data_IF_203913692712
#
_entry.id   IF_203913692712
#
_cell.length_a   1.000
_cell.length_b   1.000
_cell.length_c   1.000
_cell.angle_alpha   90.00
_cell.angle_beta   90.00
_cell.angle_gamma   90.00
#
_symmetry.space_group_name_H-M   'P 1'
#
loop_
_entity.id
_entity.type
_entity.pdbx_description
1 polymer ?
#
# COMPACT_ATOMS: atom_id res chain seq x y z
N UNK A 1 -21.61 15.54 2.68
CA UNK A 1 -20.26 15.21 1.44
C UNK A 1 -21.22 15.20 -0.08
N UNK A 2 -20.43 15.48 -1.21
CA UNK A 2 -20.56 15.56 -2.20
C UNK A 2 -20.64 13.97 -2.71
N UNK A 3 -21.14 13.27 -2.64
CA UNK A 3 -20.54 11.52 -3.03
C UNK A 3 -20.12 11.10 -4.65
N UNK A 4 -20.42 12.06 -5.68
CA UNK A 4 -20.18 11.61 -6.93
C UNK A 4 -19.14 12.47 -7.08
N UNK A 5 -18.75 13.53 -6.30
CA UNK A 5 -16.99 13.72 -6.49
C UNK A 5 -16.05 12.60 -5.36
N UNK A 6 -16.53 12.69 -4.62
CA UNK A 6 -15.18 11.43 -3.79
C UNK A 6 -15.74 10.32 -4.93
N UNK A 7 -16.46 9.58 -5.16
CA UNK A 7 -16.49 8.35 -6.36
C UNK A 7 -15.30 8.88 -6.76
N UNK A 8 -15.77 9.73 -7.64
CA UNK A 8 -14.72 10.43 -9.11
C UNK A 8 -13.60 10.16 -8.26
N UNK A 9 -12.90 10.54 -7.03
CA UNK A 9 -11.95 10.59 -6.52
C UNK A 9 -10.63 9.61 -6.57
N UNK A 10 -11.49 8.35 -5.96
CA UNK A 10 -11.66 7.16 -5.36
C UNK A 10 -11.30 6.28 -6.22
N UNK A 11 -12.09 6.63 -7.71
CA UNK A 11 -11.89 6.02 -9.07
C UNK A 11 -10.70 6.34 -9.77
N UNK A 12 -10.26 7.84 -9.57
CA UNK A 12 -9.09 7.80 -10.04
C UNK A 12 -7.45 7.22 -9.53
N UNK A 13 -7.63 7.38 -8.09
CA UNK A 13 -6.93 7.19 -7.05
C UNK A 13 -6.72 5.15 -7.54
N UNK A 14 -7.76 4.69 -7.21
CA UNK A 14 -7.40 3.38 -7.50
C UNK A 14 -6.93 2.97 -8.89
N UNK A 15 -7.17 3.64 -10.18
CA UNK A 15 -6.50 3.07 -11.07
C UNK A 15 -5.18 3.43 -11.22
N UNK A 16 -4.74 4.99 -10.48
CA UNK A 16 -3.12 5.33 -10.33
C UNK A 16 -2.47 3.43 -9.49
N UNK A 17 -3.16 3.54 -8.36
CA UNK A 17 -2.49 2.66 -7.45
C UNK A 17 -2.57 0.90 -8.21
N UNK A 18 -3.28 0.66 -9.38
CA UNK A 18 -3.41 -0.56 -10.02
C UNK A 18 -2.45 -0.36 -11.50
N UNK A 19 -1.88 0.31 -11.45
CA UNK A 19 -0.27 0.05 -12.11
C UNK A 19 0.56 0.21 -11.47
N UNK A 20 0.54 0.40 -10.14
CA UNK A 20 1.78 0.48 -9.10
C UNK A 20 2.95 -1.00 -9.16
N UNK A 21 1.89 -2.38 -9.71
CA UNK A 21 2.44 -3.63 -9.42
C UNK A 21 3.77 -4.24 -10.40
N UNK A 22 3.02 -3.34 -11.74
CA UNK A 22 3.45 -3.55 -13.10
C UNK A 22 4.88 -2.64 -12.61
N UNK A 23 4.81 -1.77 -12.20
CA UNK A 23 6.12 -0.52 -12.44
C UNK A 23 7.15 -1.43 -11.03
N UNK A 24 6.76 -1.74 -9.96
CA UNK A 24 7.22 -2.55 -9.34
C UNK A 24 7.88 -3.30 -9.76
N UNK A 25 7.39 -4.28 -10.47
CA UNK A 25 7.93 -5.58 -10.84
C UNK A 25 9.06 -5.08 -12.04
N UNK A 26 8.71 -4.12 -13.07
CA UNK A 26 9.88 -3.24 -14.12
C UNK A 26 11.21 -2.98 -13.51
N UNK A 27 11.30 -2.29 -12.63
CA UNK A 27 11.92 -1.59 -11.50
C UNK A 27 12.93 -2.77 -10.94
N UNK A 28 12.13 -3.92 -10.38
CA UNK A 28 12.76 -4.93 -9.95
C UNK A 28 13.74 -5.64 -10.33
N UNK A 29 13.15 -6.18 -11.86
CA UNK A 29 13.86 -6.16 -13.00
C UNK A 29 15.33 -5.91 -13.43
N UNK A 30 15.09 -4.34 -12.79
CA UNK A 30 16.27 -3.81 -13.59
C UNK A 30 17.64 -3.70 -12.65
N UNK A 31 17.10 -4.37 -11.81
CA UNK A 31 18.69 -4.23 -10.11
C UNK A 31 18.76 -5.36 -10.10
N UNK A 32 19.47 -6.07 -11.00
CA UNK A 32 21.15 -6.97 -10.48
C UNK A 32 22.34 -6.24 -9.85
N UNK A 33 22.21 -6.37 -8.65
CA UNK A 33 23.69 -5.79 -7.87
C UNK A 33 23.72 -6.49 -7.52
N UNK A 34 24.98 -7.41 -7.53
CA UNK A 34 25.84 -8.09 -7.15
C UNK A 34 26.53 -7.71 -6.35
N UNK A 35 26.34 -7.33 -4.93
CA UNK A 35 27.27 -6.77 -3.89
C UNK A 35 27.91 -7.77 -2.86
N UNK A 36 29.32 -8.71 -2.92
CA UNK A 36 29.35 -9.93 -2.28
C UNK A 36 29.77 -9.50 -1.04
N UNK A 37 28.90 -9.95 0.21
CA UNK A 37 28.59 -9.69 1.88
C UNK A 37 28.46 -10.51 1.99
N UNK A 38 28.29 -11.02 3.40
CA UNK A 38 28.09 -11.98 4.50
C UNK A 38 26.73 -12.92 4.95
N UNK A 39 26.65 -14.14 4.55
CA UNK A 39 25.35 -14.71 4.89
C UNK A 39 24.76 -14.00 6.52
N UNK A 40 25.40 -13.90 7.75
CA UNK A 40 24.80 -13.05 9.04
C UNK A 40 24.60 -11.95 8.52
N UNK A 41 25.14 -10.96 7.69
CA UNK A 41 24.74 -9.36 7.65
C UNK A 41 23.06 -9.47 6.45
N UNK A 42 23.01 -10.35 5.71
CA UNK A 42 21.72 -10.45 5.15
C UNK A 42 20.68 -10.89 6.38
N UNK A 43 20.86 -12.18 6.88
CA UNK A 43 19.46 -12.48 7.80
C UNK A 43 19.37 -11.43 8.44
N UNK A 44 19.85 -10.38 9.17
CA UNK A 44 19.89 -9.19 10.15
C UNK A 44 18.76 -8.38 8.62
N UNK A 45 19.73 -7.80 7.99
CA UNK A 45 19.08 -6.75 6.85
C UNK A 45 17.84 -7.39 6.62
N UNK A 46 17.43 -8.66 6.25
CA UNK A 46 15.89 -9.14 6.19
C UNK A 46 14.69 -8.64 7.52
N UNK A 47 15.57 -9.08 8.33
CA UNK A 47 15.02 -9.45 9.46
C UNK A 47 14.34 -7.61 9.95
N UNK A 48 15.30 -6.89 10.16
CA UNK A 48 15.01 -5.37 10.08
C UNK A 48 13.84 -4.92 9.41
N UNK A 49 14.31 -5.28 7.85
CA UNK A 49 13.24 -5.03 6.66
C UNK A 49 11.93 -5.35 7.15
N UNK A 50 11.77 -6.75 7.33
CA UNK A 50 10.67 -6.99 7.77
C UNK A 50 9.59 -6.25 8.83
N UNK A 51 10.54 -6.09 10.11
CA UNK A 51 10.15 -5.38 10.86
C UNK A 51 9.79 -4.07 10.82
N UNK A 52 10.01 -3.34 9.84
CA UNK A 52 9.74 -2.12 9.01
C UNK A 52 8.83 -2.24 8.73
N UNK A 53 8.71 -3.15 7.94
CA UNK A 53 7.24 -2.95 6.81
C UNK A 53 6.21 -3.42 7.55
N UNK A 54 5.95 -4.41 8.47
CA UNK A 54 5.29 -4.54 9.83
C UNK A 54 5.02 -3.43 10.10
N UNK A 55 5.54 -2.34 10.73
CA UNK A 55 5.59 -1.17 11.48
C UNK A 55 4.49 -0.20 10.30
N UNK A 56 5.18 -0.41 9.28
CA UNK A 56 4.59 1.06 8.35
C UNK A 56 3.42 0.18 7.69
N UNK A 57 2.97 -0.76 7.76
CA UNK A 57 1.49 -2.21 7.65
C UNK A 57 0.94 -1.20 8.72
N UNK A 58 1.11 -1.13 9.78
CA UNK A 58 0.00 -0.91 11.03
C UNK A 58 0.14 0.35 11.45
N UNK A 59 0.95 1.54 10.96
CA UNK A 59 0.63 2.97 10.45
C UNK A 59 -0.19 2.96 8.83
N UNK A 60 -0.25 2.09 8.32
CA UNK A 60 -1.09 2.35 6.82
C UNK A 60 -2.22 2.19 7.42
N UNK A 61 -2.61 0.99 8.23
CA UNK A 61 -4.17 0.18 9.24
C UNK A 61 -4.71 1.61 10.04
N UNK A 62 -3.97 2.44 10.53
CA UNK A 62 -4.11 3.42 11.18
C UNK A 62 -4.62 4.65 10.30
N UNK A 63 -4.32 4.84 9.12
CA UNK A 63 -4.79 6.04 8.37
C UNK A 63 -6.24 5.35 7.76
N UNK A 64 -6.27 3.95 7.33
CA UNK A 64 -7.56 3.55 7.11
C UNK A 64 -8.61 4.06 8.08
N UNK A 65 -8.39 3.99 9.53
CA UNK A 65 -9.48 3.67 10.40
C UNK A 65 -9.65 5.63 10.33
N UNK A 66 -8.93 5.86 10.40
CA UNK A 66 -8.62 7.56 10.01
C UNK A 66 -9.99 7.96 9.00
N UNK A 67 -9.49 7.20 7.77
CA UNK A 67 -10.37 7.49 6.73
C UNK A 67 -11.90 7.05 6.78
N UNK A 68 -12.53 6.10 7.63
CA UNK A 68 -13.40 5.61 7.93
C UNK A 68 -14.10 6.50 8.60
N UNK A 69 -13.64 7.20 9.59
CA UNK A 69 -14.25 8.27 11.16
C UNK A 69 -13.82 9.39 10.20
N UNK A 70 -13.87 10.10 8.96
CA UNK A 70 -13.58 11.37 8.54
C UNK A 70 -15.12 11.63 8.07
N UNK A 71 -15.83 12.38 8.69
CA UNK A 71 -16.91 13.39 7.75
C UNK A 71 -16.48 14.57 6.69
N UNK A 72 -15.38 15.01 6.32
CA UNK A 72 -14.92 15.85 5.69
C UNK A 72 -14.08 14.92 4.66
N UNK A 73 -14.92 15.35 2.92
CA UNK A 73 -14.08 14.59 1.47
C UNK A 73 -12.70 14.85 1.71
N UNK A 74 -12.30 16.15 2.10
CA UNK A 74 -10.80 16.40 2.23
C UNK A 74 -9.62 15.31 2.82
N UNK A 75 -10.30 15.13 4.26
CA UNK A 75 -9.85 14.64 5.18
C UNK A 75 -9.86 12.76 4.45
N UNK A 76 -10.83 12.47 4.42
CA UNK A 76 -11.21 11.01 3.99
C UNK A 76 -9.88 10.81 2.76
N UNK A 77 -9.94 11.73 1.00
CA UNK A 77 -8.97 11.59 0.39
C UNK A 77 -7.54 11.55 1.24
N UNK A 78 -7.33 12.57 1.77
CA UNK A 78 -6.06 12.41 2.22
C UNK A 78 -5.47 11.55 2.85
N UNK A 79 -6.09 10.79 4.19
CA UNK A 79 -5.98 9.71 4.76
C UNK A 79 -5.95 8.57 3.87
N UNK A 80 -7.35 8.34 3.01
CA UNK A 80 -6.66 7.42 1.89
C UNK A 80 -5.51 7.12 1.25
N UNK A 81 -5.55 8.43 0.68
CA UNK A 81 -3.77 8.61 -0.06
C UNK A 81 -2.41 8.30 0.61
N UNK A 82 -2.55 8.94 2.41
CA UNK A 82 -1.16 8.63 3.04
C UNK A 82 -1.57 7.30 3.69
N UNK A 83 -2.39 6.59 3.24
CA UNK A 83 -2.27 5.12 3.68
C UNK A 83 -2.28 4.34 2.68
N UNK A 84 -2.40 4.72 1.70
CA UNK A 84 -2.23 3.93 0.65
C UNK A 84 -0.22 4.25 -0.30
N UNK A 85 0.06 5.25 -0.08
CA UNK A 85 1.56 5.43 -0.49
C UNK A 85 2.44 4.91 1.04
N UNK A 86 1.77 4.70 2.06
CA UNK A 86 2.59 3.89 3.06
C UNK A 86 2.53 2.26 2.56
N UNK A 87 1.50 1.82 2.28
CA UNK A 87 1.01 0.22 1.77
C UNK A 87 2.35 -0.12 0.78
N UNK A 88 1.45 1.00 -0.68
CA UNK A 88 2.05 0.16 -2.21
C UNK A 88 3.17 1.15 -2.40
N UNK A 89 3.64 1.88 -2.38
CA UNK A 89 5.03 2.46 -2.14
C UNK A 89 6.51 1.70 -1.08
N UNK A 90 6.31 2.27 0.13
CA UNK A 90 6.94 2.08 1.03
C UNK A 90 7.47 0.68 1.23
N UNK A 91 6.31 -0.24 1.99
CA UNK A 91 6.68 -1.48 1.89
C UNK A 91 7.28 -2.03 0.71
N UNK A 92 7.09 -2.36 -0.28
CA UNK A 92 7.76 -2.48 -1.40
C UNK A 92 9.14 -2.16 -1.58
N UNK A 93 9.58 -0.87 -1.51
CA UNK A 93 10.68 -0.19 -1.29
C UNK A 93 11.69 -0.95 -0.65
N UNK A 94 11.03 -1.26 1.18
CA UNK A 94 11.41 -1.91 1.89
C UNK A 94 12.13 -3.04 1.32
N UNK A 95 11.11 -3.87 0.69
CA UNK A 95 11.43 -5.35 0.87
C UNK A 95 12.27 -5.21 -0.63
N UNK A 96 12.89 -4.61 -1.49
CA UNK A 96 13.40 -4.46 -2.55
C UNK A 96 15.08 -4.09 -2.23
N UNK A 97 14.76 -3.07 -1.31
CA UNK A 97 15.91 -2.66 -0.91
C UNK A 97 16.70 -4.14 0.10
N UNK A 98 16.06 -4.69 0.65
CA UNK A 98 16.43 -6.09 1.24
C UNK A 98 16.85 -7.21 1.08
N UNK A 99 15.96 -7.34 -0.85
CA UNK A 99 16.25 -8.16 -1.10
C UNK A 99 17.68 -7.83 -2.12
N UNK A 100 18.17 -6.13 -2.47
CA UNK A 100 19.29 -5.97 -3.11
C UNK A 100 20.39 -6.25 -2.37
N UNK A 101 20.19 -5.78 -0.51
CA UNK A 101 21.30 -6.12 0.41
C UNK A 101 21.18 -7.86 0.35
N UNK A 102 20.59 -8.98 0.12
CA UNK A 102 20.80 -9.93 0.14
C UNK A 102 21.39 -10.73 -0.86
N UNK A 103 22.86 -11.29 -0.38
CA UNK A 103 23.44 -12.21 -1.81
C UNK A 103 23.33 -13.41 -2.39
N UNK A 104 22.17 -13.95 -2.15
CA UNK A 104 22.14 -15.16 -2.32
C UNK A 104 20.79 -15.06 -3.82
N UNK A 105 21.68 -16.33 -4.38
CA UNK A 105 20.56 -16.57 -5.36
C UNK A 105 19.43 -16.62 -5.37
N UNK A 106 18.00 -16.24 -5.90
CA UNK A 106 17.05 -15.91 -5.38
C UNK A 106 16.49 -14.73 -4.26
N UNK A 107 17.27 -14.01 -4.19
CA UNK A 107 16.96 -12.66 -3.20
C UNK A 107 15.97 -12.31 -3.42
N UNK A 108 15.99 -12.19 -4.95
CA UNK A 108 14.65 -11.38 -5.44
C UNK A 108 13.21 -12.04 -5.11
N UNK A 109 13.37 -13.04 -4.76
CA UNK A 109 12.27 -14.04 -4.68
C UNK A 109 11.34 -13.86 -3.00
N UNK A 110 12.26 -12.93 -2.06
CA UNK A 110 12.49 -12.48 -1.03
C UNK A 110 11.93 -11.28 -0.99
N UNK A 111 11.29 -10.28 -1.92
CA UNK A 111 10.83 -9.45 -2.50
C UNK A 111 9.19 -9.61 -2.16
N UNK A 112 8.80 -10.63 -2.99
CA UNK A 112 7.56 -11.16 -3.21
C UNK A 112 6.25 -10.96 -2.22
N UNK A 113 6.72 -11.28 -1.34
CA UNK A 113 6.10 -11.02 0.07
C UNK A 113 5.97 -10.51 0.66
N UNK A 114 6.82 -9.02 0.47
CA UNK A 114 6.05 -7.23 0.76
C UNK A 114 5.25 -7.08 0.06
N UNK A 115 5.87 -7.16 -1.45
CA UNK A 115 4.64 -6.81 -2.58
C UNK A 115 3.09 -7.46 -1.81
N UNK A 116 3.18 -8.70 -1.98
CA UNK A 116 1.81 -9.20 -2.32
C UNK A 116 1.11 -9.09 -0.76
N UNK A 117 1.76 -8.28 0.24
CA UNK A 117 1.05 -8.02 1.32
C UNK A 117 1.03 -6.46 1.46
N UNK A 118 2.01 -5.93 0.94
CA UNK A 118 1.19 -4.57 0.31
C UNK A 118 0.12 -3.97 -0.97
N UNK A 119 0.02 -4.87 -1.63
CA UNK A 119 -1.37 -4.41 -2.57
C UNK A 119 -2.14 -5.29 -2.06
N UNK A 120 -2.32 -6.23 -1.32
CA UNK A 120 -3.41 -6.82 -0.61
C UNK A 120 -3.78 -5.74 0.53
N UNK A 121 -3.36 -5.05 1.29
CA UNK A 121 -3.43 -3.99 2.25
C UNK A 121 -4.21 -3.05 1.13
N UNK A 122 -3.54 -2.25 0.29
CA UNK A 122 -4.12 -1.53 -0.58
C UNK A 122 -5.33 -1.53 -1.39
N UNK A 123 -5.82 -2.88 -1.65
CA UNK A 123 -7.32 -2.95 -2.28
C UNK A 123 -8.05 -3.56 -0.94
N UNK A 124 -7.67 -3.51 0.16
CA UNK A 124 -9.02 -3.91 1.19
C UNK A 124 -8.99 -2.12 1.63
N UNK A 125 -8.15 -1.12 1.56
CA UNK A 125 -8.23 0.46 1.67
C UNK A 125 -9.27 1.23 0.76
N UNK A 126 -8.63 0.37 -0.63
CA UNK A 126 -9.51 0.91 -1.62
C UNK A 126 -11.03 0.16 -1.44
N UNK A 127 -11.66 -1.10 -1.03
CA UNK A 127 -12.56 -1.34 -0.71
C UNK A 127 -13.15 -0.89 0.66
N UNK A 128 -12.72 -0.39 1.55
CA UNK A 128 -13.36 0.26 2.41
C UNK A 128 -14.10 1.34 2.15
N UNK A 129 -12.80 2.36 1.39
CA UNK A 129 -13.45 3.00 0.90
C UNK A 129 -14.72 3.45 0.02
N UNK A 130 -14.53 2.59 -1.08
CA UNK A 130 -16.08 1.96 -1.52
C UNK A 130 -17.16 1.47 -1.08
N UNK A 131 -17.03 0.68 0.00
CA UNK A 131 -17.91 0.59 1.11
C UNK A 131 -19.23 1.99 1.56
N UNK A 132 -18.06 2.39 1.99
CA UNK A 132 -18.25 3.86 2.73
C UNK A 132 -19.10 4.72 1.99
N UNK A 133 -18.38 4.64 0.82
CA UNK A 133 -19.30 5.69 -0.13
C UNK A 133 -20.65 5.23 -0.27
N UNK A 134 -20.43 4.13 -0.50
CA UNK A 134 -21.77 3.23 -1.21
C UNK A 134 -22.94 3.31 0.11
N UNK A 135 -22.43 2.88 1.56
CA UNK A 135 -23.04 3.63 2.59
C UNK A 135 -23.83 4.97 2.74
N UNK A 136 -22.99 6.17 2.99
CA UNK A 136 -23.67 7.56 2.80
C UNK A 136 -24.15 7.35 1.55
N UNK A 137 -24.53 6.97 0.38
CA UNK A 137 -25.23 7.10 -0.66
C UNK A 137 -26.63 6.76 -0.45
N UNK A 138 -26.59 5.84 0.15
CA UNK A 138 -27.82 4.64 0.83
C UNK A 138 -28.74 5.36 1.59
N UNK A 139 -28.16 6.04 2.63
CA UNK A 139 -28.57 6.77 3.56
C UNK A 139 -29.44 7.80 3.01
N UNK A 140 -28.77 8.93 2.33
CA UNK A 140 -29.32 9.81 1.51
C UNK A 140 -30.38 9.62 0.74
N UNK A 141 -30.33 8.15 0.04
CA UNK A 141 -31.90 7.80 -0.77
C UNK A 141 -33.04 7.41 0.62
N UNK A 142 -32.90 7.12 1.24
CA UNK A 142 -33.62 7.15 2.32
C UNK A 142 -34.57 7.92 2.94
N UNK A 143 -33.19 9.29 3.16
CA UNK A 143 -33.79 10.54 4.60
C UNK A 143 -35.00 11.16 3.02
N UNK A 144 -34.46 10.99 1.71
CA UNK A 144 -35.53 11.82 0.35
C UNK A 144 -36.66 11.37 0.50
N UNK A 145 -37.45 10.24 1.24
CA UNK A 145 -38.72 9.64 0.95
C UNK A 145 -39.17 10.15 2.29
#
# INVERSE_FOLDING_TARGET
MPTTELRSNVNRISSAFLLAPAAFMVVASLLPISLARSETESASAVLVATTAALVLFFISQRYSRKMLLSEDVKSFIKNLIDGLILSTILIPLLGLFAAAYSTQPGAFLSYLPFVVVSYSSAGTMLKMASDKIDEIEKEKKITQI
#
